data_IF_261822559551
#
_entry.id   IF_261822559551
#
_cell.length_a   1.000
_cell.length_b   1.000
_cell.length_c   1.000
_cell.angle_alpha   90.00
_cell.angle_beta   90.00
_cell.angle_gamma   90.00
#
_symmetry.space_group_name_H-M   'P 1'
#
loop_
_entity.id
_entity.type
_entity.pdbx_description
1 polymer ?
#
# COMPACT_ATOMS: atom_id res chain seq x y z
N UNK A 1 8.49 -1.62 21.84
CA UNK A 1 7.79 -2.02 20.59
C UNK A 1 6.35 -2.01 20.54
N UNK A 2 5.57 -2.93 21.28
CA UNK A 2 4.09 -3.03 21.04
C UNK A 2 2.98 -1.85 21.23
N UNK A 3 3.53 -0.56 21.96
CA UNK A 3 2.89 0.54 22.44
C UNK A 3 3.32 1.89 21.02
N UNK A 4 4.51 0.98 20.41
CA UNK A 4 4.58 2.35 19.61
C UNK A 4 4.14 1.46 17.65
N UNK A 5 3.86 0.50 17.80
CA UNK A 5 3.01 -0.21 16.64
C UNK A 5 1.58 -0.07 16.75
N UNK A 6 1.17 -0.08 18.01
CA UNK A 6 -0.26 0.54 18.46
C UNK A 6 -0.79 1.85 17.59
N UNK A 7 0.26 2.87 18.38
CA UNK A 7 0.46 4.22 18.01
C UNK A 7 0.05 4.52 16.36
N UNK A 8 1.16 3.55 15.27
CA UNK A 8 1.16 3.54 14.38
C UNK A 8 0.00 3.11 13.58
N UNK A 9 -0.07 1.85 13.73
CA UNK A 9 -2.18 1.45 13.44
C UNK A 9 -3.23 2.71 13.53
N UNK A 10 -3.33 3.05 15.01
CA UNK A 10 -4.43 3.61 15.16
C UNK A 10 -3.62 5.31 14.26
N UNK A 11 -2.77 5.69 14.01
CA UNK A 11 -2.14 7.11 13.26
C UNK A 11 -2.82 6.57 11.62
N UNK A 12 -2.23 5.23 11.23
CA UNK A 12 -2.89 4.94 10.10
C UNK A 12 -4.63 4.67 9.65
N UNK A 13 -5.16 4.41 10.66
CA UNK A 13 -6.63 4.18 10.73
C UNK A 13 -7.46 5.53 10.77
N UNK A 14 -6.55 6.58 11.77
CA UNK A 14 -7.06 7.81 11.59
C UNK A 14 -6.83 8.56 10.19
N UNK A 15 -5.80 8.56 9.45
CA UNK A 15 -5.27 8.69 7.89
C UNK A 15 -6.51 8.11 7.12
N UNK A 16 -6.80 6.84 6.86
CA UNK A 16 -7.61 6.34 6.10
C UNK A 16 -9.16 6.64 6.28
N UNK A 17 -9.71 7.31 7.55
CA UNK A 17 -11.26 7.55 7.96
C UNK A 17 -11.06 8.90 7.81
N UNK A 18 -10.40 9.57 7.54
CA UNK A 18 -10.15 11.09 7.32
C UNK A 18 -9.94 11.20 5.69
N UNK A 19 -9.41 10.04 4.96
CA UNK A 19 -9.43 9.86 3.68
C UNK A 19 -10.72 9.74 2.74
N UNK A 20 -11.22 10.80 2.36
CA UNK A 20 -12.56 10.62 1.09
C UNK A 20 -12.17 10.20 -0.80
N UNK A 21 -12.22 8.95 -0.74
CA UNK A 21 -12.13 8.27 -1.99
C UNK A 21 -13.38 9.20 -2.87
N UNK A 22 -12.43 9.05 -4.09
CA UNK A 22 -13.67 9.85 -5.66
C UNK A 22 -13.74 8.74 -6.52
N UNK A 23 -14.65 8.14 -6.12
CA UNK A 23 -14.96 6.35 -6.95
C UNK A 23 -15.38 6.47 -8.29
N UNK A 24 -15.57 7.64 -8.78
CA UNK A 24 -15.77 8.76 -9.97
C UNK A 24 -14.23 8.37 -10.70
N UNK A 25 -13.04 8.40 -9.95
CA UNK A 25 -11.72 8.25 -10.60
C UNK A 25 -11.05 7.21 -10.10
N UNK A 26 -9.99 6.70 -11.14
CA UNK A 26 -8.66 5.90 -11.14
C UNK A 26 -8.41 5.94 -9.59
N UNK A 27 -8.94 5.05 -8.63
CA UNK A 27 -8.24 5.23 -7.05
C UNK A 27 -7.23 5.03 -7.20
N UNK A 28 -5.65 5.62 -6.01
CA UNK A 28 -4.40 5.36 -5.32
C UNK A 28 -4.38 4.35 -4.84
N UNK A 29 -3.43 3.18 -4.83
CA UNK A 29 -3.55 1.95 -4.39
C UNK A 29 -3.34 2.46 -3.12
N UNK A 30 -2.54 3.56 -1.96
CA UNK A 30 -2.76 3.87 -0.97
C UNK A 30 -3.68 5.11 -0.52
N UNK A 31 -4.56 5.01 0.35
CA UNK A 31 -4.94 6.08 0.95
C UNK A 31 -3.95 7.03 1.94
N UNK A 32 -3.35 7.71 1.31
CA UNK A 32 -2.55 9.03 1.36
C UNK A 32 -2.50 10.44 0.59
N UNK A 33 -3.07 11.32 1.55
CA UNK A 33 -3.14 12.42 0.53
C UNK A 33 -1.68 13.19 1.34
N UNK A 34 -0.81 13.56 0.10
CA UNK A 34 0.25 14.41 0.13
C UNK A 34 -0.36 15.53 0.77
N UNK A 35 -0.24 16.32 1.57
CA UNK A 35 -0.52 17.90 2.18
C UNK A 35 0.34 18.60 1.51
N UNK A 36 -0.05 19.62 0.99
CA UNK A 36 1.09 20.48 0.08
C UNK A 36 1.25 21.42 0.95
N UNK A 37 0.85 21.37 1.85
CA UNK A 37 1.55 22.34 3.07
C UNK A 37 2.60 22.24 3.60
N UNK A 38 3.45 22.93 3.27
CA UNK A 38 5.06 23.27 3.52
C UNK A 38 5.28 23.00 5.07
N UNK A 39 5.20 21.92 5.62
CA UNK A 39 5.24 21.90 7.43
C UNK A 39 7.01 22.09 7.20
N UNK A 40 7.86 22.80 8.64
CA UNK A 40 9.29 22.83 8.68
C UNK A 40 9.60 21.68 9.11
N UNK A 41 10.87 20.78 8.38
CA UNK A 41 11.49 20.06 8.50
C UNK A 41 11.61 19.51 10.21
N UNK A 42 10.81 18.36 10.31
CA UNK A 42 11.55 17.63 11.49
C UNK A 42 10.21 17.97 12.65
N UNK A 43 8.53 18.27 12.46
CA UNK A 43 7.51 18.51 12.93
C UNK A 43 6.62 17.29 13.02
N UNK A 44 6.48 16.61 13.46
CA UNK A 44 5.15 15.45 13.33
C UNK A 44 3.92 16.11 13.17
N UNK A 45 3.26 15.86 11.91
CA UNK A 45 1.76 16.57 11.89
C UNK A 45 0.86 15.38 12.78
N UNK A 46 1.02 14.39 13.33
CA UNK A 46 -0.35 13.46 14.08
C UNK A 46 0.64 13.02 15.02
N UNK A 47 -0.25 12.99 16.09
CA UNK A 47 0.28 12.73 17.71
C UNK A 47 0.74 11.24 17.85
N UNK A 48 0.24 10.33 16.75
CA UNK A 48 0.31 9.10 16.62
C UNK A 48 1.61 8.80 16.40
N UNK A 49 1.31 9.13 15.20
CA UNK A 49 3.35 8.88 14.44
C UNK A 49 4.41 9.37 15.19
N UNK A 50 3.90 10.75 15.91
CA UNK A 50 5.26 10.96 17.00
C UNK A 50 5.58 10.04 18.24
N UNK A 51 4.20 9.60 18.64
CA UNK A 51 4.32 8.28 19.77
C UNK A 51 5.15 6.97 19.30
N UNK A 52 5.06 6.57 17.55
CA UNK A 52 5.21 5.78 17.50
C UNK A 52 6.72 5.69 17.12
N UNK A 53 7.37 7.03 16.71
CA UNK A 53 8.55 7.25 16.42
C UNK A 53 9.42 7.20 18.06
N UNK A 54 8.57 8.20 18.79
CA UNK A 54 9.49 8.21 19.93
C UNK A 54 9.30 6.77 20.39
N UNK A 55 8.37 5.79 20.71
CA UNK A 55 9.12 4.84 21.09
C UNK A 55 9.83 3.60 20.42
N UNK A 56 10.03 4.14 19.01
CA UNK A 56 10.78 3.18 18.17
C UNK A 56 12.48 4.01 18.17
N UNK A 57 12.75 5.36 18.53
CA UNK A 57 13.97 6.22 18.42
C UNK A 57 14.63 5.35 20.08
N UNK A 58 13.19 5.29 21.19
CA UNK A 58 13.99 4.89 22.34
C UNK A 58 14.63 3.31 22.59
N UNK A 59 13.86 2.74 21.82
CA UNK A 59 13.81 1.13 21.54
C UNK A 59 15.47 1.17 21.18
N UNK A 60 15.58 1.80 19.87
CA UNK A 60 17.00 2.11 19.42
C UNK A 60 18.50 2.51 20.51
N UNK A 61 17.73 3.54 21.29
CA UNK A 61 18.91 3.72 21.92
C UNK A 61 18.86 3.63 23.54
N UNK A 62 18.10 2.71 23.91
CA UNK A 62 18.33 1.93 24.92
C UNK A 62 18.67 0.50 24.87
N UNK A 63 18.17 0.10 23.86
CA UNK A 63 18.63 -1.63 23.59
C UNK A 63 19.40 -1.61 22.23
N UNK A 64 19.78 -1.21 21.54
CA UNK A 64 20.62 -1.18 20.41
C UNK A 64 22.20 -1.59 21.30
N UNK A 65 22.60 -2.86 20.35
CA UNK A 65 24.39 -3.46 21.01
C UNK A 65 24.73 -3.72 19.17
N UNK A 66 25.46 -2.72 19.44
CA UNK A 66 26.56 -2.56 18.15
C UNK A 66 27.58 -3.43 19.03
N UNK A 67 28.17 -5.06 18.67
CA UNK A 67 29.32 -4.98 18.95
C UNK A 67 29.79 -5.67 17.50
N UNK A 68 31.07 -5.23 17.44
CA UNK A 68 32.13 -5.23 16.37
C UNK A 68 31.46 -5.07 15.15
N UNK A 69 30.43 -3.89 14.80
CA UNK A 69 30.06 -3.74 13.85
C UNK A 69 28.47 -4.30 13.53
N UNK A 70 28.17 -5.25 14.04
CA UNK A 70 27.22 -5.59 13.97
C UNK A 70 26.26 -5.84 15.10
N UNK A 71 24.49 -5.44 14.81
CA UNK A 71 23.70 -5.46 16.06
C UNK A 71 23.50 -6.90 16.72
N UNK A 72 23.53 -6.77 17.90
CA UNK A 72 23.17 -8.33 18.57
C UNK A 72 21.46 -8.32 19.01
N UNK A 73 20.66 -7.58 19.07
CA UNK A 73 19.63 -7.37 19.70
C UNK A 73 18.63 -7.16 18.10
N UNK A 74 18.29 -8.68 18.11
CA UNK A 74 17.26 -8.64 16.91
C UNK A 74 16.31 -7.91 17.10
N UNK A 75 15.52 -7.14 17.87
CA UNK A 75 14.43 -6.35 17.89
C UNK A 75 14.42 -4.80 17.04
N UNK A 76 15.79 -4.65 17.16
CA UNK A 76 16.42 -3.40 16.58
C UNK A 76 15.85 -3.28 15.29
N UNK A 77 15.85 -4.28 14.01
CA UNK A 77 15.36 -4.08 12.87
C UNK A 77 13.85 -3.78 12.92
N UNK A 78 12.89 -4.46 13.75
CA UNK A 78 11.52 -3.68 13.71
C UNK A 78 11.32 -2.38 14.20
N UNK A 79 12.52 -1.98 15.31
CA UNK A 79 12.58 -0.40 15.80
C UNK A 79 12.62 0.33 14.58
N UNK A 80 13.68 -0.04 13.69
CA UNK A 80 14.25 0.83 12.83
C UNK A 80 12.53 1.08 11.66
N UNK A 81 11.98 -0.72 11.26
CA UNK A 81 10.99 -0.77 10.22
C UNK A 81 9.89 0.24 11.04
N UNK A 82 9.77 0.17 12.53
CA UNK A 82 8.37 1.11 12.76
C UNK A 82 8.66 2.90 12.82
N UNK A 83 10.19 2.85 12.77
CA UNK A 83 10.61 3.97 12.79
C UNK A 83 10.50 4.46 10.89
N UNK A 84 10.65 3.99 9.92
CA UNK A 84 10.65 4.55 9.06
C UNK A 84 9.10 4.56 8.55
N UNK A 85 8.22 3.62 8.68
CA UNK A 85 6.63 3.74 8.70
C UNK A 85 6.31 4.75 9.41
N UNK A 86 6.82 5.10 10.55
CA UNK A 86 6.29 6.73 11.28
C UNK A 86 6.54 7.85 10.60
N UNK A 87 7.56 7.74 10.04
CA UNK A 87 7.94 9.11 9.32
C UNK A 87 7.22 9.38 7.53
N UNK A 88 7.42 7.56 7.06
CA UNK A 88 6.29 8.10 6.08
C UNK A 88 5.09 7.96 5.71
N UNK A 89 4.35 7.87 7.01
CA UNK A 89 3.15 8.45 7.07
C UNK A 89 2.90 9.87 7.85
N UNK A 90 3.69 10.06 7.90
CA UNK A 90 4.10 11.68 8.44
C UNK A 90 4.43 12.13 7.58
N UNK A 91 5.10 11.78 6.36
CA UNK A 91 5.46 12.75 4.74
C UNK A 91 6.50 12.71 5.19
N UNK A 92 7.50 12.39 5.95
CA UNK A 92 9.24 12.46 5.94
C UNK A 92 9.92 11.40 5.53
N UNK A 93 9.35 11.74 3.90
CA UNK A 93 9.97 10.42 3.27
C UNK A 93 11.38 10.43 3.03
N UNK A 94 12.14 11.35 3.24
CA UNK A 94 13.91 11.54 3.10
C UNK A 94 13.98 10.68 4.49
N UNK A 95 13.84 11.22 5.47
CA UNK A 95 14.15 10.27 6.70
C UNK A 95 13.39 9.58 6.97
N UNK A 96 12.79 8.97 6.40
CA UNK A 96 11.79 7.18 6.25
C UNK A 96 12.95 6.51 5.48
N UNK A 97 13.10 6.56 4.28
CA UNK A 97 14.08 6.17 3.06
C UNK A 97 15.41 6.16 4.06
N UNK A 98 16.21 6.82 4.94
CA UNK A 98 17.11 6.42 5.28
C UNK A 98 17.44 5.25 6.33
N UNK A 99 15.81 5.30 7.23
CA UNK A 99 15.94 4.31 8.45
C UNK A 99 15.29 3.18 7.40
N UNK A 100 14.71 2.78 6.61
CA UNK A 100 14.53 1.33 5.55
C UNK A 100 16.44 1.33 4.94
N UNK A 101 17.17 2.33 4.52
CA UNK A 101 18.36 1.81 4.06
C UNK A 101 19.26 1.29 4.86
N UNK A 102 18.58 1.73 6.64
CA UNK A 102 19.76 1.28 7.34
C UNK A 102 19.54 -0.12 8.06
N UNK A 103 18.17 -0.89 7.88
CA UNK A 103 17.77 -1.85 7.78
C UNK A 103 18.31 -2.66 6.99
N UNK A 104 18.52 -2.38 5.32
CA UNK A 104 18.98 -2.88 4.84
C UNK A 104 20.74 -3.07 4.64
N UNK A 105 21.21 -1.95 5.35
CA UNK A 105 22.91 -2.29 5.17
C UNK A 105 23.51 -3.37 6.63
N UNK A 106 22.41 -2.71 7.49
CA UNK A 106 23.08 -3.22 8.62
C UNK A 106 22.45 -4.75 9.29
N UNK A 107 21.23 -4.78 8.61
CA UNK A 107 20.38 -6.07 9.00
C UNK A 107 19.87 -7.14 8.18
N UNK A 108 20.83 -7.09 6.86
CA UNK A 108 20.87 -8.34 5.62
C UNK A 108 20.03 -9.21 5.45
N UNK A 109 20.41 -10.10 6.93
CA UNK A 109 19.59 -11.13 7.14
C UNK A 109 18.35 -11.30 8.42
N UNK A 110 17.91 -9.85 8.51
CA UNK A 110 17.03 -9.75 9.02
C UNK A 110 15.57 -10.52 8.20
N UNK A 111 14.76 -10.85 9.21
CA UNK A 111 13.33 -11.60 8.80
C UNK A 111 12.16 -10.36 8.02
N UNK A 112 12.92 -9.50 8.35
CA UNK A 112 11.91 -8.08 8.04
C UNK A 112 12.64 -7.71 6.91
N UNK A 113 13.55 -8.32 5.95
CA UNK A 113 14.60 -7.53 4.94
C UNK A 113 13.54 -7.54 4.03
N UNK A 114 12.80 -8.02 3.72
CA UNK A 114 11.66 -8.19 2.26
C UNK A 114 10.73 -6.93 2.61
N UNK A 115 10.59 -6.76 4.21
CA UNK A 115 9.35 -5.33 4.39
C UNK A 115 9.99 -3.81 4.50
N UNK A 116 11.28 -4.22 4.59
CA UNK A 116 12.12 -2.85 4.56
C UNK A 116 12.19 -2.12 2.95
N UNK A 117 13.28 -3.97 2.28
CA UNK A 117 12.55 -3.26 0.91
C UNK A 117 11.38 -2.99 0.13
N UNK A 118 10.56 -3.09 0.68
CA UNK A 118 8.85 -3.11 -0.21
C UNK A 118 8.88 -1.58 0.60
N UNK A 119 8.97 -1.22 1.48
CA UNK A 119 8.73 0.04 2.43
C UNK A 119 9.67 1.31 1.97
N UNK A 120 10.75 0.54 1.12
CA UNK A 120 12.31 1.60 1.10
C UNK A 120 11.57 2.17 -0.80
N UNK A 121 10.96 0.83 -1.23
CA UNK A 121 10.23 1.60 -2.50
C UNK A 121 9.10 2.23 -2.82
N UNK A 122 7.81 1.77 -1.76
CA UNK A 122 6.90 2.91 -1.66
C UNK A 122 7.22 4.57 -1.44
N UNK A 123 8.36 5.04 -0.36
CA UNK A 123 9.15 5.71 0.21
C UNK A 123 9.64 6.58 -1.23
N UNK A 124 10.22 5.49 -2.25
CA UNK A 124 10.88 5.61 -3.59
C UNK A 124 9.25 6.45 -4.87
N UNK A 125 8.49 5.84 -4.73
CA UNK A 125 7.53 6.25 -5.25
C UNK A 125 6.84 7.80 -4.67
N UNK A 126 6.70 8.18 -3.54
CA UNK A 126 6.58 9.30 -3.15
C UNK A 126 7.74 10.22 -3.04
N UNK A 127 8.57 9.96 -3.61
CA UNK A 127 9.79 11.07 -4.02
C UNK A 127 9.78 10.93 -5.48
N UNK A 128 9.11 10.39 -6.60
CA UNK A 128 9.36 10.63 -7.93
C UNK A 128 9.91 9.87 -8.29
N UNK A 129 10.84 8.67 -7.98
CA UNK A 129 11.51 7.66 -8.23
C UNK A 129 10.87 6.09 -8.95
N UNK A 130 9.92 6.57 -9.45
CA UNK A 130 9.17 5.13 -10.06
C UNK A 130 9.56 4.27 -11.15
N UNK A 131 10.71 4.45 -11.69
CA UNK A 131 11.54 3.44 -12.56
C UNK A 131 12.63 2.45 -11.26
N UNK A 132 13.01 3.25 -10.52
CA UNK A 132 14.24 2.64 -9.65
C UNK A 132 13.13 2.00 -8.61
N UNK A 133 11.72 2.27 -8.15
CA UNK A 133 10.95 1.13 -7.67
C UNK A 133 10.34 0.25 -8.20
N UNK A 134 10.48 0.25 -9.29
CA UNK A 134 9.99 -1.06 -10.67
C UNK A 134 11.07 -2.03 -10.52
N UNK A 135 12.29 -1.38 -10.96
CA UNK A 135 13.72 -2.22 -10.66
C UNK A 135 14.11 -3.00 -9.60
N UNK A 136 13.89 -2.99 -8.54
CA UNK A 136 13.85 -3.11 -7.47
C UNK A 136 12.84 -4.14 -6.79
N UNK A 137 11.63 -3.65 -7.00
CA UNK A 137 10.79 -4.53 -6.92
C UNK A 137 10.35 -6.07 -7.49
N UNK A 138 10.73 -5.64 -8.98
CA UNK A 138 10.92 -6.78 -9.67
C UNK A 138 12.29 -7.38 -9.48
N UNK A 139 13.09 -6.98 -9.25
CA UNK A 139 14.25 -8.10 -9.15
C UNK A 139 14.26 -8.81 -7.25
N UNK A 140 13.29 -7.95 -6.33
CA UNK A 140 12.75 -9.09 -5.19
C UNK A 140 11.73 -9.97 -5.59
N UNK A 141 10.86 -9.74 -6.22
CA UNK A 141 9.71 -10.66 -6.73
C UNK A 141 10.16 -11.95 -7.25
N UNK A 142 12.08 -11.24 -8.24
CA UNK A 142 12.44 -12.84 -9.00
C UNK A 142 13.32 -13.67 -8.29
N UNK A 143 13.44 -12.96 -6.63
CA UNK A 143 14.89 -14.02 -6.25
C UNK A 143 14.38 -14.26 -4.49
N UNK A 144 13.34 -14.32 -4.20
CA UNK A 144 12.58 -14.73 -2.99
C UNK A 144 11.30 -15.50 -2.75
N UNK A 145 11.67 -16.24 -1.83
CA UNK A 145 10.58 -16.93 -1.07
C UNK A 145 9.84 -15.82 -0.52
N UNK A 146 8.88 -15.13 -0.91
CA UNK A 146 7.96 -14.38 -0.33
C UNK A 146 7.07 -14.79 0.67
N UNK A 147 6.58 -14.17 1.83
CA UNK A 147 5.45 -14.28 1.84
C UNK A 147 3.99 -13.73 1.58
N UNK A 148 3.03 -14.24 1.37
CA UNK A 148 1.98 -14.06 1.08
C UNK A 148 1.41 -12.34 1.09
N UNK A 149 1.59 -11.81 2.49
CA UNK A 149 0.94 -10.46 2.43
C UNK A 149 2.27 -9.57 1.84
N UNK A 150 3.71 -10.03 2.21
CA UNK A 150 4.49 -9.52 1.47
C UNK A 150 4.94 -9.01 -0.05
N UNK A 151 4.07 -10.24 -0.26
CA UNK A 151 4.11 -10.51 -2.45
C UNK A 151 3.21 -9.50 -2.66
N UNK A 152 1.50 -9.19 -1.56
CA UNK A 152 0.83 -8.26 -2.34
C UNK A 152 1.44 -7.04 -1.68
N UNK A 153 2.18 -6.57 -0.63
CA UNK A 153 2.43 -5.50 -0.59
C UNK A 153 3.26 -5.02 -1.53
N UNK A 154 4.03 -5.40 -2.12
CA UNK A 154 4.92 -5.16 -2.98
C UNK A 154 4.44 -5.49 -4.72
N UNK A 155 3.49 -6.09 -4.84
CA UNK A 155 2.64 -6.65 -6.57
C UNK A 155 1.50 -5.10 -6.27
N UNK A 156 1.42 -4.79 -5.11
CA UNK A 156 0.20 -3.49 -5.33
C UNK A 156 1.40 -1.94 -5.37
N UNK A 157 2.26 -1.89 -4.60
CA UNK A 157 3.15 -0.79 -5.17
C UNK A 157 3.57 -0.89 -6.28
N UNK A 158 3.91 -2.45 -7.15
CA UNK A 158 4.40 -2.03 -8.14
C UNK A 158 3.32 -1.42 -9.19
N UNK A 159 1.79 -1.85 -9.03
CA UNK A 159 0.74 -1.53 -9.47
C UNK A 159 0.55 0.14 -9.66
N UNK A 160 0.91 1.17 -8.34
CA UNK A 160 0.99 1.99 -8.42
C UNK A 160 1.57 2.65 -9.30
N UNK A 161 3.41 2.08 -9.09
CA UNK A 161 4.51 2.89 -9.59
C UNK A 161 3.87 2.92 -11.50
N UNK A 162 3.49 1.44 -12.18
CA UNK A 162 2.37 1.37 -13.26
C UNK A 162 1.54 2.16 -13.55
N UNK A 163 1.18 2.63 -12.58
CA UNK A 163 0.06 3.71 -13.15
C UNK A 163 0.32 5.06 -13.01
N UNK A 164 1.06 5.41 -12.12
CA UNK A 164 1.67 6.57 -12.19
C UNK A 164 2.45 6.62 -13.88
N UNK A 165 3.43 5.79 -13.97
CA UNK A 165 3.80 5.97 -15.39
C UNK A 165 2.82 5.26 -16.40
N UNK A 166 1.18 5.48 -16.60
CA UNK A 166 0.18 5.40 -17.41
C UNK A 166 0.41 3.83 -17.91
N UNK A 167 1.15 2.65 -17.57
CA UNK A 167 1.04 1.68 -17.40
C UNK A 167 0.36 0.79 -17.32
N UNK A 168 -0.96 0.90 -17.58
CA UNK A 168 -2.51 0.51 -17.18
C UNK A 168 -2.34 -1.27 -17.16
N UNK A 169 -2.06 -1.67 -18.27
CA UNK A 169 -1.89 -3.20 -18.35
C UNK A 169 -0.91 -4.05 -17.79
N UNK A 170 0.17 -3.51 -17.19
CA UNK A 170 1.08 -3.89 -16.18
C UNK A 170 0.65 -3.81 -15.00
N UNK A 171 -0.36 -2.39 -14.30
CA UNK A 171 -0.75 -2.17 -13.08
C UNK A 171 -1.76 -3.29 -12.78
N UNK A 172 -2.47 -3.68 -14.06
CA UNK A 172 -4.17 -4.82 -13.73
C UNK A 172 -3.59 -5.88 -12.89
N UNK A 173 -2.23 -6.50 -14.17
CA UNK A 173 -1.60 -7.89 -13.32
C UNK A 173 -0.99 -7.69 -12.33
N UNK A 174 -0.58 -6.51 -11.97
CA UNK A 174 0.23 -6.36 -10.65
C UNK A 174 -0.93 -5.88 -9.45
N UNK A 175 -2.30 -5.98 -9.96
CA UNK A 175 -3.11 -5.81 -8.86
C UNK A 175 -4.07 -6.85 -8.43
N UNK A 176 -4.33 -8.00 -9.57
CA UNK A 176 -4.61 -9.27 -9.37
C UNK A 176 -3.97 -10.15 -8.59
N UNK A 177 -2.34 -9.81 -9.35
CA UNK A 177 -1.43 -10.92 -7.94
C UNK A 177 -2.03 -10.20 -6.20
N UNK A 178 -1.93 -9.11 -6.43
CA UNK A 178 -2.19 -8.26 -4.74
C UNK A 178 -3.25 -8.93 -4.02
N UNK A 179 -4.18 -8.50 -5.00
CA UNK A 179 -5.37 -9.16 -3.94
C UNK A 179 -5.52 -10.43 -4.29
N UNK A 180 -4.78 -11.78 -4.31
CA UNK A 180 -4.83 -12.94 -4.63
C UNK A 180 -3.98 -13.08 -3.53
N UNK A 181 -2.69 -12.49 -3.09
CA UNK A 181 -1.84 -12.49 -2.04
C UNK A 181 -2.63 -11.96 -0.76
N UNK A 182 -2.77 -11.21 -0.75
CA UNK A 182 -3.31 -10.23 0.51
C UNK A 182 -4.82 -11.43 1.11
N UNK A 183 -3.86 -11.03 2.58
CA UNK A 183 -4.91 -11.33 4.15
C UNK A 183 -6.22 -10.61 3.96
N UNK A 184 -5.97 -9.05 3.98
CA UNK A 184 -7.42 -8.08 4.11
C UNK A 184 -7.98 -7.98 3.09
N UNK A 185 -9.42 -8.63 3.81
CA UNK A 185 -10.61 -7.74 2.72
C UNK A 185 -11.00 -6.62 2.82
N UNK A 186 -9.72 -5.88 3.16
CA UNK A 186 -10.32 -4.04 2.97
C UNK A 186 -9.27 -4.02 1.06
N UNK A 187 -7.94 -4.31 1.37
CA UNK A 187 -6.95 -4.54 0.57
C UNK A 187 -7.22 -5.29 -0.85
N UNK A 188 -8.23 -6.35 -0.70
CA UNK A 188 -8.43 -7.25 -1.71
C UNK A 188 -9.82 -6.04 -2.44
N UNK A 189 -10.60 -5.88 -1.47
CA UNK A 189 -12.17 -5.05 -1.98
C UNK A 189 -11.06 -3.78 -3.27
N UNK A 190 -10.08 -3.37 -2.44
CA UNK A 190 -9.79 -1.91 -2.97
C UNK A 190 -8.88 -2.35 -4.48
N UNK A 191 -8.16 -3.38 -4.07
CA UNK A 191 -7.17 -3.64 -5.69
C UNK A 191 -8.28 -4.09 -6.65
N UNK A 192 -9.04 -4.82 -6.46
CA UNK A 192 -10.07 -5.50 -7.14
C UNK A 192 -11.16 -3.75 -7.80
N UNK A 193 -11.47 -3.29 -7.05
CA UNK A 193 -12.20 -1.78 -7.54
C UNK A 193 -10.97 -1.21 -8.59
N UNK A 194 -10.30 -1.01 -8.24
CA UNK A 194 -8.97 -0.38 -9.01
C UNK A 194 -9.24 -0.75 -10.57
N UNK A 195 -8.84 -2.17 -10.39
CA UNK A 195 -8.78 -3.24 -11.61
C UNK A 195 -9.55 -2.93 -12.15
N UNK A 196 -11.15 -2.74 -11.91
CA UNK A 196 -12.58 -2.42 -13.02
C UNK A 196 -11.92 -1.06 -13.06
N UNK A 197 -11.86 -0.39 -12.62
CA UNK A 197 -11.57 1.07 -12.75
C UNK A 197 -10.56 1.23 -13.94
N UNK A 198 -9.75 0.73 -14.02
CA UNK A 198 -8.22 0.76 -15.13
C UNK A 198 -8.70 -0.21 -16.55
N UNK A 199 -10.15 -1.23 -16.15
CA UNK A 199 -10.46 -1.73 -16.97
C UNK A 199 -11.58 -0.25 -18.07
N UNK A 200 -12.26 -0.03 -16.79
CA UNK A 200 -12.91 1.40 -17.74
C UNK A 200 -12.21 2.18 -18.46
N UNK A 201 -11.17 2.42 -17.62
CA UNK A 201 -10.57 3.52 -18.54
C UNK A 201 -10.08 3.15 -19.46
N UNK A 202 -9.95 1.65 -20.33
CA UNK A 202 -9.42 1.22 -21.50
C UNK A 202 -10.44 1.36 -22.11
N UNK A 203 -11.97 1.64 -21.65
CA UNK A 203 -13.16 1.12 -22.45
C UNK A 203 -13.19 -0.53 -22.55
N UNK A 204 -12.64 -1.20 -21.93
CA UNK A 204 -12.81 -2.99 -21.74
C UNK A 204 -13.91 -2.77 -20.58
N UNK A 205 -15.40 -2.79 -20.75
CA UNK A 205 -16.58 -3.27 -20.03
C UNK A 205 -16.60 -4.17 -19.81
N UNK A 206 -16.15 -5.53 -20.43
CA UNK A 206 -16.52 -7.18 -19.95
C UNK A 206 -15.58 -6.97 -19.13
N UNK A 207 -14.30 -6.95 -19.54
CA UNK A 207 -13.48 -7.21 -17.84
C UNK A 207 -13.44 -6.12 -16.89
N UNK A 208 -14.02 -4.62 -17.47
CA UNK A 208 -14.35 -3.86 -15.85
C UNK A 208 -15.55 -4.79 -15.34
N UNK A 209 -16.35 -5.22 -15.47
CA UNK A 209 -17.50 -5.88 -15.03
C UNK A 209 -17.37 -6.91 -14.29
N UNK A 210 -15.89 -7.83 -14.91
CA UNK A 210 -15.89 -9.34 -13.98
C UNK A 210 -15.03 -8.77 -12.82
N UNK A 211 -14.17 -7.84 -13.15
CA UNK A 211 -13.25 -7.39 -11.59
C UNK A 211 -14.09 -6.32 -10.49
N UNK A 212 -15.62 -6.07 -10.92
CA UNK A 212 -16.18 -5.43 -10.04
C UNK A 212 -17.33 -6.84 -9.65
N UNK A 213 -17.59 -7.69 -10.04
CA UNK A 213 -18.22 -9.09 -10.02
C UNK A 213 -17.20 -9.41 -8.76
N UNK A 214 -15.88 -9.59 -8.66
CA UNK A 214 -15.17 -9.93 -7.90
C UNK A 214 -15.23 -8.91 -6.37
N UNK A 215 -15.66 -7.99 -6.90
CA UNK A 215 -15.95 -7.18 -5.68
C UNK A 215 -16.93 -7.51 -5.21
N UNK A 216 -18.22 -7.64 -5.50
CA UNK A 216 -19.36 -8.02 -4.77
C UNK A 216 -19.57 -9.41 -4.41
N UNK A 217 -18.58 -10.20 -4.85
CA UNK A 217 -18.85 -11.45 -4.15
C UNK A 217 -17.34 -11.17 -2.82
N UNK A 218 -16.92 -10.24 -2.17
CA UNK A 218 -16.70 -10.53 -0.95
C UNK A 218 -17.84 -10.07 0.20
N UNK A 219 -19.15 -9.65 -0.64
CA UNK A 219 -20.11 -9.43 -0.16
C UNK A 219 -20.25 -8.54 1.47
N UNK A 220 -19.93 -8.83 2.56
CA UNK A 220 -19.76 -8.06 4.07
C UNK A 220 -18.31 -7.83 4.17
N UNK A 221 -17.39 -8.94 3.64
CA UNK A 221 -16.07 -8.95 4.12
C UNK A 221 -15.46 -7.54 3.36
N UNK A 222 -15.70 -6.87 2.32
CA UNK A 222 -15.01 -5.68 2.34
C UNK A 222 -15.92 -4.53 2.25
N UNK A 223 -15.11 -3.19 2.63
CA UNK A 223 -16.03 -1.46 2.56
C UNK A 223 -17.48 -2.19 1.89
N UNK A 224 -18.19 -1.88 2.84
CA UNK A 224 -19.57 -1.55 2.20
C UNK A 224 -19.77 -0.67 0.98
N UNK A 225 -18.79 0.58 0.94
CA UNK A 225 -18.49 1.07 -0.10
C UNK A 225 -17.92 0.88 -1.64
N UNK A 226 -17.07 -0.41 -1.41
CA UNK A 226 -16.12 -0.43 -2.35
C UNK A 226 -17.69 -1.85 -3.14
N UNK A 227 -18.30 -2.39 -2.21
CA UNK A 227 -19.46 -2.76 -3.18
C UNK A 227 -20.36 -2.68 -3.79
N UNK A 228 -20.69 -0.90 -2.98
CA UNK A 228 -21.95 -0.28 -3.42
C UNK A 228 -21.49 0.34 -4.87
N UNK A 229 -20.27 0.77 -5.32
CA UNK A 229 -19.50 1.57 -6.39
C UNK A 229 -19.54 0.39 -7.18
N UNK A 230 -18.72 -0.67 -7.10
CA UNK A 230 -18.91 -1.97 -7.57
C UNK A 230 -20.23 -1.81 -8.83
N UNK A 231 -21.33 -2.31 -8.40
CA UNK A 231 -22.76 -2.19 -8.54
C UNK A 231 -23.12 -1.25 -9.77
N UNK A 232 -22.79 0.39 -9.02
CA UNK A 232 -22.80 1.46 -9.69
C UNK A 232 -22.12 1.31 -10.95
N UNK A 233 -20.91 0.80 -10.87
CA UNK A 233 -19.88 0.83 -11.94
C UNK A 233 -20.52 0.15 -12.67
N UNK A 234 -20.83 -1.30 -12.79
CA UNK A 234 -21.50 -2.25 -13.48
C UNK A 234 -22.81 -1.73 -14.27
N UNK A 235 -23.78 -0.79 -13.93
CA UNK A 235 -25.02 -0.73 -14.07
C UNK A 235 -24.26 0.44 -15.07
N UNK A 236 -23.41 1.50 -15.08
CA UNK A 236 -22.85 2.34 -16.08
C UNK A 236 -22.75 1.72 -17.17
N UNK A 237 -21.94 0.59 -17.23
CA UNK A 237 -21.62 0.14 -18.07
C UNK A 237 -21.99 -0.46 -19.14
N UNK A 238 -23.40 -1.24 -18.40
CA UNK A 238 -24.60 -1.53 -19.22
C UNK A 238 -25.09 -1.03 -20.26
N UNK A 239 -25.03 -1.59 -21.36
CA UNK A 239 -25.87 -0.92 -22.76
C UNK A 239 -27.18 -1.45 -22.88
N UNK A 240 -27.90 -0.06 -22.81
CA UNK A 240 -29.28 -0.42 -22.70
C UNK A 240 -30.00 -0.11 -23.94
N UNK A 241 -29.11 -0.15 -24.94
CA UNK A 241 -29.87 -1.05 -26.35
C UNK A 241 -29.63 -1.87 -26.83
N UNK A 242 -28.53 -2.36 -26.79
CA UNK A 242 -27.88 -4.10 -26.65
C UNK A 242 -27.91 -5.31 -25.40
N UNK A 243 -27.93 -4.44 -24.30
CA UNK A 243 -27.74 -5.51 -23.19
C UNK A 243 -28.93 -6.26 -22.96
N UNK A 244 -28.40 -7.36 -22.09
CA UNK A 244 -30.17 -8.04 -21.60
C UNK A 244 -30.17 -7.02 -19.90
N UNK A 245 -31.77 -6.98 -20.40
CA UNK A 245 -32.20 -6.16 -19.14
C UNK A 245 -32.87 -6.93 -17.98
N UNK A 246 -33.34 -7.90 -18.25
CA UNK A 246 -33.29 -9.43 -17.36
C UNK A 246 -32.22 -9.37 -16.16
N UNK A 247 -30.81 -9.82 -16.98
CA UNK A 247 -29.71 -9.85 -16.52
C UNK A 247 -29.53 -8.70 -15.63
N UNK A 248 -29.61 -7.49 -15.90
CA UNK A 248 -29.33 -6.32 -15.15
C UNK A 248 -30.34 -5.95 -13.99
N UNK A 249 -31.21 -6.46 -14.28
CA UNK A 249 -32.32 -6.26 -13.00
C UNK A 249 -32.49 -7.10 -11.75
N UNK A 250 -31.22 -8.14 -11.88
CA UNK A 250 -30.87 -9.34 -11.01
C UNK A 250 -29.36 -8.74 -10.65
N UNK A 251 -28.92 -7.95 -10.92
CA UNK A 251 -28.07 -7.00 -10.30
C UNK A 251 -28.03 -6.93 -8.72
#
# INVERSE_FOLDING_TARGET
MYNGGIALENGRQSLIDGYTDNYWEILPVERMQILEDVSLPGQAKNADFERAEEKAVKAIQKHSMNIEGKEKNPQIDEAYLLLGKARYFDQRFVPALEAFNYILFKYPASDKINQAKIWREKTNLRLENEELAIQNLERLLRQADIKKQDLADAASTLAQAYMNLKNLDTAIVNLDIAANATKSNEERGRYRFIEGQLYNAKGEKDSANMAFDKVIELHRKTPRIYYISAYIEKAKNFDYGEGNKLEFLEL
#
